data_IF_760854323815
#
_entry.id   IF_760854323815
#
_cell.length_a   1.000
_cell.length_b   1.000
_cell.length_c   1.000
_cell.angle_alpha   90.00
_cell.angle_beta   90.00
_cell.angle_gamma   90.00
#
_symmetry.space_group_name_H-M   'P 1'
#
loop_
_entity.id
_entity.type
_entity.pdbx_description
1 polymer ?
#
# COMPACT_ATOMS: atom_id res chain seq x y z
N UNK A 1 -41.78 48.61 -3.13
CA UNK A 1 -42.21 47.61 -2.27
C UNK A 1 -41.62 46.05 -3.35
N UNK A 2 -41.14 45.22 -2.63
CA UNK A 2 -41.12 44.01 -2.95
C UNK A 2 -42.44 43.18 -2.63
N UNK A 3 -42.17 42.24 -4.02
CA UNK A 3 -41.32 41.17 -4.28
C UNK A 3 -42.14 40.01 -4.83
N UNK A 4 -41.14 39.05 -5.56
CA UNK A 4 -42.01 37.40 -5.44
C UNK A 4 -42.24 37.03 -6.97
N UNK A 5 -40.94 36.76 -7.98
CA UNK A 5 -41.46 35.83 -9.38
C UNK A 5 -41.95 34.23 -8.40
N UNK A 6 -43.18 33.62 -8.88
CA UNK A 6 -43.55 32.81 -9.36
C UNK A 6 -42.96 31.99 -10.44
N UNK A 7 -42.32 30.96 -10.74
CA UNK A 7 -41.60 29.90 -11.09
C UNK A 7 -42.87 29.45 -11.96
N UNK A 8 -43.20 29.74 -13.66
CA UNK A 8 -43.91 29.08 -14.64
C UNK A 8 -42.71 28.00 -15.62
N UNK A 9 -42.59 26.85 -15.07
CA UNK A 9 -42.39 25.57 -15.65
C UNK A 9 -43.85 26.05 -16.42
N UNK A 10 -43.35 25.94 -18.13
CA UNK A 10 -43.88 25.40 -19.19
C UNK A 10 -44.62 23.77 -19.44
N UNK A 11 -45.65 23.69 -19.79
CA UNK A 11 -45.79 22.23 -19.58
C UNK A 11 -45.21 21.73 -21.13
N UNK A 12 -43.91 20.83 -20.32
CA UNK A 12 -43.29 19.90 -21.78
C UNK A 12 -44.20 18.96 -22.09
N UNK A 13 -44.97 18.93 -23.18
CA UNK A 13 -45.59 17.40 -23.79
C UNK A 13 -44.35 16.71 -24.04
N UNK A 14 -44.48 15.27 -23.12
CA UNK A 14 -43.17 14.00 -23.20
C UNK A 14 -43.88 13.25 -23.71
N UNK A 15 -44.03 13.09 -25.24
CA UNK A 15 -44.52 11.74 -25.71
C UNK A 15 -42.98 11.00 -25.51
N UNK A 16 -42.66 9.41 -24.65
CA UNK A 16 -42.19 9.02 -24.82
C UNK A 16 -42.12 8.29 -26.19
N UNK A 17 -40.87 8.58 -26.63
CA UNK A 17 -40.53 7.61 -28.15
C UNK A 17 -40.18 6.61 -27.97
N UNK A 18 -41.70 5.66 -27.64
CA UNK A 18 -41.22 4.43 -27.99
C UNK A 18 -40.43 3.89 -28.59
N UNK A 19 -39.62 3.16 -28.39
CA UNK A 19 -38.49 2.50 -29.52
C UNK A 19 -38.76 0.85 -29.91
N UNK A 20 -39.16 0.94 -30.80
CA UNK A 20 -39.50 -0.44 -31.61
C UNK A 20 -37.96 -1.34 -31.24
N UNK A 21 -38.45 -2.49 -30.94
CA UNK A 21 -37.64 -3.57 -30.40
C UNK A 21 -37.19 -4.16 -31.71
N UNK A 22 -36.60 -3.42 -32.02
CA UNK A 22 -35.58 -4.34 -33.06
C UNK A 22 -35.21 -5.75 -32.33
N UNK A 23 -35.15 -7.38 -33.03
CA UNK A 23 -34.29 -8.35 -32.70
C UNK A 23 -33.32 -8.23 -32.97
N UNK A 24 -32.22 -7.05 -32.10
CA UNK A 24 -30.60 -7.23 -32.62
C UNK A 24 -30.07 -8.04 -31.43
N UNK A 25 -29.43 -9.50 -31.61
CA UNK A 25 -29.01 -10.47 -31.22
C UNK A 25 -28.08 -10.04 -30.21
N UNK A 26 -28.42 -9.99 -28.58
CA UNK A 26 -27.97 -9.19 -27.64
C UNK A 26 -26.41 -10.24 -27.29
N UNK A 27 -25.83 -10.31 -27.99
CA UNK A 27 -24.15 -10.95 -27.39
C UNK A 27 -24.20 -10.35 -25.74
N UNK A 28 -24.55 -11.16 -25.03
CA UNK A 28 -24.25 -10.58 -23.36
C UNK A 28 -22.75 -10.08 -22.93
N UNK A 29 -22.70 -8.82 -23.31
CA UNK A 29 -21.26 -8.03 -22.72
C UNK A 29 -21.31 -8.60 -21.28
N UNK A 30 -19.62 -9.59 -21.16
CA UNK A 30 -19.95 -10.10 -19.92
C UNK A 30 -19.21 -8.63 -19.21
N UNK A 31 -19.68 -8.58 -17.56
CA UNK A 31 -19.74 -7.68 -16.33
C UNK A 31 -17.90 -7.62 -16.56
N UNK A 32 -17.26 -5.96 -16.62
CA UNK A 32 -16.20 -5.47 -16.54
C UNK A 32 -15.74 -5.67 -14.85
N UNK A 33 -15.81 -6.77 -14.58
CA UNK A 33 -15.09 -7.41 -13.16
C UNK A 33 -13.75 -8.28 -13.91
N UNK A 34 -13.10 -7.18 -14.37
CA UNK A 34 -11.76 -7.37 -14.49
C UNK A 34 -11.09 -6.82 -13.08
N UNK A 35 -10.47 -7.55 -11.97
CA UNK A 35 -9.68 -6.95 -11.41
C UNK A 35 -7.94 -6.77 -12.18
N UNK A 36 -7.82 -5.34 -12.95
CA UNK A 36 -6.49 -5.01 -13.09
C UNK A 36 -5.84 -6.02 -12.72
N UNK A 37 -4.98 -7.20 -12.32
CA UNK A 37 -3.58 -7.04 -12.07
C UNK A 37 -2.27 -6.78 -13.03
N UNK A 38 -1.91 -6.56 -12.16
CA UNK A 38 -0.39 -5.34 -12.91
C UNK A 38 0.23 -6.79 -13.12
N UNK A 39 0.57 -5.99 -14.91
CA UNK A 39 0.98 -7.14 -15.78
C UNK A 39 2.40 -7.70 -15.15
N UNK A 40 2.65 -9.09 -14.92
CA UNK A 40 4.22 -9.06 -14.49
C UNK A 40 4.85 -8.87 -15.70
N UNK A 41 5.48 -8.00 -16.03
CA UNK A 41 7.17 -7.85 -16.62
C UNK A 41 7.84 -9.28 -16.50
N UNK A 42 7.93 -9.05 -17.76
CA UNK A 42 9.11 -10.75 -17.47
C UNK A 42 10.03 -10.40 -17.44
N UNK A 43 11.10 -11.53 -16.90
CA UNK A 43 12.75 -11.39 -16.14
C UNK A 43 13.15 -11.01 -17.61
N UNK A 44 13.63 -9.67 -18.15
CA UNK A 44 14.89 -9.57 -18.86
C UNK A 44 16.05 -9.38 -18.80
N UNK A 45 16.70 -10.26 -18.45
CA UNK A 45 17.89 -9.98 -17.40
C UNK A 45 19.24 -9.05 -18.44
N UNK A 46 19.43 -8.28 -17.10
CA UNK A 46 20.27 -7.12 -17.67
C UNK A 46 19.57 -5.56 -17.53
N UNK A 47 18.64 -5.46 -16.63
CA UNK A 47 18.12 -3.93 -16.44
C UNK A 47 18.96 -3.29 -15.57
N UNK A 48 18.84 -2.16 -15.64
CA UNK A 48 19.77 -1.22 -14.31
C UNK A 48 19.48 -1.25 -13.19
N UNK A 49 19.61 -1.85 -12.31
CA UNK A 49 19.12 -1.85 -10.46
C UNK A 49 17.98 -0.88 -10.56
N UNK A 50 16.86 -1.26 -10.63
CA UNK A 50 15.61 -0.06 -10.25
C UNK A 50 15.86 0.81 -8.79
N UNK A 51 15.18 1.64 -8.60
CA UNK A 51 15.71 2.39 -7.16
C UNK A 51 14.29 1.31 -5.97
N UNK A 52 13.53 0.34 -6.37
CA UNK A 52 12.64 -0.32 -6.20
C UNK A 52 13.74 -1.34 -5.33
N UNK A 53 15.01 -1.91 -6.22
CA UNK A 53 15.68 -2.98 -6.35
C UNK A 53 16.73 -2.49 -4.76
N UNK A 54 17.19 -1.36 -5.04
CA UNK A 54 18.29 -1.04 -4.24
C UNK A 54 17.78 -0.65 -2.53
N UNK A 55 16.29 -0.03 -2.71
CA UNK A 55 15.28 -0.01 -1.25
C UNK A 55 15.08 -1.67 -0.94
N UNK A 56 14.94 -2.46 -1.53
CA UNK A 56 14.64 -4.06 -0.98
C UNK A 56 15.88 -4.57 -0.62
N UNK A 57 16.80 -4.58 -1.27
CA UNK A 57 18.51 -4.80 -0.69
C UNK A 57 18.55 -4.21 0.67
N UNK A 58 18.63 -2.75 0.96
CA UNK A 58 18.56 -1.92 1.96
C UNK A 58 17.89 -2.44 3.02
N UNK A 59 16.21 -2.38 2.92
CA UNK A 59 15.72 -3.13 4.21
C UNK A 59 16.01 -4.63 4.40
N UNK A 60 16.05 -5.19 3.48
CA UNK A 60 16.39 -6.60 3.96
C UNK A 60 18.24 -6.73 5.36
N UNK A 61 18.94 -5.75 4.55
CA UNK A 61 20.24 -5.74 4.89
C UNK A 61 20.19 -5.04 6.29
N UNK A 62 19.02 -4.11 6.56
CA UNK A 62 18.91 -3.44 7.86
C UNK A 62 18.41 -4.68 8.96
N UNK A 63 17.64 -5.47 8.19
CA UNK A 63 16.95 -6.49 8.96
C UNK A 63 17.87 -7.74 9.51
N UNK A 64 19.01 -7.74 8.36
CA UNK A 64 19.87 -8.85 8.63
C UNK A 64 20.18 -8.35 9.87
N UNK A 65 20.96 -7.27 10.09
CA UNK A 65 21.86 -7.16 11.11
C UNK A 65 20.98 -6.89 11.97
N UNK A 66 20.27 -6.20 12.66
CA UNK A 66 19.62 -6.36 13.56
C UNK A 66 18.91 -7.66 14.52
N UNK A 67 18.09 -8.73 13.29
CA UNK A 67 17.98 -10.04 12.83
C UNK A 67 16.45 -9.70 13.92
N UNK A 68 16.13 -8.80 14.54
CA UNK A 68 14.54 -8.82 14.78
C UNK A 68 14.72 -7.64 15.17
N UNK A 69 13.32 -6.47 14.73
CA UNK A 69 13.00 -5.19 14.65
C UNK A 69 11.42 -5.23 14.82
N UNK A 70 11.38 -4.22 15.16
CA UNK A 70 9.73 -3.36 15.46
C UNK A 70 9.81 -2.62 14.10
N UNK A 71 8.28 -2.90 13.41
CA UNK A 71 7.84 -2.57 11.73
C UNK A 71 7.47 -1.36 12.01
N UNK A 72 7.48 -0.69 13.18
CA UNK A 72 7.72 1.09 13.34
C UNK A 72 8.80 1.36 12.93
N UNK A 73 9.83 1.01 13.54
CA UNK A 73 11.43 1.15 13.71
C UNK A 73 12.00 0.83 12.02
N UNK A 74 11.75 -0.11 11.21
CA UNK A 74 12.10 -0.52 10.33
C UNK A 74 11.30 0.39 9.33
N UNK A 75 10.39 0.47 8.85
CA UNK A 75 9.95 1.29 7.53
C UNK A 75 9.81 2.86 8.25
N UNK A 76 9.50 3.59 9.19
CA UNK A 76 8.91 4.66 9.63
C UNK A 76 10.58 5.39 9.25
N UNK A 77 10.56 6.65 8.18
CA UNK A 77 10.92 8.27 8.02
C UNK A 77 10.54 8.76 9.32
N UNK A 78 11.27 9.87 9.75
CA UNK A 78 10.22 10.72 10.60
C UNK A 78 10.66 12.17 9.69
N UNK A 79 11.47 12.10 8.66
CA UNK A 79 11.77 13.27 7.73
C UNK A 79 11.19 13.04 6.83
N UNK A 80 10.73 11.95 5.64
CA UNK A 80 10.24 11.38 4.67
C UNK A 80 8.76 10.63 5.02
N UNK A 81 7.54 11.56 4.50
CA UNK A 81 6.44 10.24 4.13
C UNK A 81 7.02 9.52 3.16
N UNK A 82 7.34 10.02 1.70
CA UNK A 82 8.05 9.39 0.58
C UNK A 82 8.08 7.87 0.99
N UNK A 83 9.65 8.52 1.89
CA UNK A 83 10.68 7.60 1.68
C UNK A 83 9.94 5.99 2.89
N UNK A 84 8.60 6.69 3.75
CA UNK A 84 7.94 5.60 4.25
C UNK A 84 7.55 4.84 3.64
N UNK A 85 6.39 5.24 2.67
CA UNK A 85 6.05 4.32 1.77
C UNK A 85 6.74 3.78 0.82
N UNK A 86 7.96 3.98 0.61
CA UNK A 86 9.37 3.21 0.09
C UNK A 86 9.17 2.07 0.65
N UNK A 87 9.52 2.22 1.90
CA UNK A 87 10.11 1.52 2.65
C UNK A 87 9.22 -0.14 2.96
N UNK A 88 8.17 0.82 3.14
CA UNK A 88 6.85 -0.44 3.28
C UNK A 88 6.41 -1.34 2.14
N UNK A 89 6.41 -0.52 0.93
CA UNK A 89 6.59 -1.51 0.15
C UNK A 89 7.75 -2.24 -0.65
N UNK A 90 9.10 -1.97 -0.66
CA UNK A 90 10.59 -2.74 0.14
C UNK A 90 10.05 -3.88 0.43
N UNK A 91 9.54 -3.47 1.92
CA UNK A 91 9.41 -4.49 2.73
C UNK A 91 8.00 -5.65 2.49
N UNK A 92 7.33 -5.15 1.68
CA UNK A 92 6.43 -5.60 0.66
C UNK A 92 6.51 -7.01 0.06
N UNK A 93 7.93 -6.02 -0.92
CA UNK A 93 8.36 -7.58 -1.81
C UNK A 93 8.39 -8.43 -0.77
N UNK A 94 9.56 -8.16 0.62
CA UNK A 94 10.63 -9.00 0.73
C UNK A 94 9.44 -10.20 1.92
N UNK A 95 8.71 -9.94 2.08
CA UNK A 95 7.44 -10.91 2.50
C UNK A 95 6.61 -11.97 1.92
N UNK A 96 6.33 -11.16 0.19
CA UNK A 96 6.09 -11.97 -0.95
C UNK A 96 6.80 -12.92 -0.92
N UNK A 97 8.22 -12.78 -1.31
CA UNK A 97 9.40 -13.95 -1.33
C UNK A 97 9.45 -14.26 -0.06
N UNK A 98 8.74 -14.41 0.57
CA UNK A 98 8.95 -15.06 2.06
C UNK A 98 10.21 -15.07 2.48
N UNK A 99 11.48 -13.65 2.47
CA UNK A 99 12.41 -14.10 2.81
C UNK A 99 12.41 -13.21 4.56
N UNK A 100 11.32 -12.61 4.66
CA UNK A 100 10.90 -12.32 5.53
C UNK A 100 9.62 -12.20 6.59
N UNK A 101 9.38 -12.13 7.37
CA UNK A 101 7.92 -12.80 8.46
C UNK A 101 7.99 -11.48 9.10
N UNK A 102 6.67 -11.45 9.68
CA UNK A 102 5.86 -10.47 10.71
C UNK A 102 5.15 -11.22 11.64
N UNK A 103 5.17 -11.26 12.77
CA UNK A 103 4.92 -11.74 14.25
C UNK A 103 4.55 -10.41 14.49
N UNK A 104 2.99 -11.22 15.58
CA UNK A 104 2.75 -9.77 16.76
C UNK A 104 3.55 -10.53 17.73
N UNK A 105 4.04 -10.03 19.08
CA UNK A 105 4.65 -10.14 19.86
C UNK A 105 3.31 -10.12 21.41
N UNK A 106 3.60 -10.66 21.90
CA UNK A 106 2.64 -10.68 23.49
C UNK A 106 2.21 -9.00 23.79
N UNK A 107 3.17 -8.40 23.67
CA UNK A 107 2.86 -7.17 23.70
C UNK A 107 1.81 -6.53 22.76
N UNK A 108 1.31 -6.76 21.45
CA UNK A 108 0.66 -6.10 20.79
C UNK A 108 1.73 -5.45 19.68
N UNK A 109 3.34 -6.03 19.60
CA UNK A 109 3.72 -5.09 18.83
C UNK A 109 4.01 -6.01 17.69
N UNK A 110 4.06 -5.29 16.45
CA UNK A 110 4.39 -6.34 14.69
C UNK A 110 6.10 -5.87 14.75
N UNK A 111 6.47 -7.50 15.40
CA UNK A 111 7.90 -8.04 15.17
C UNK A 111 8.18 -8.33 13.57
N UNK A 112 9.38 -7.98 13.53
CA UNK A 112 9.55 -8.18 11.74
C UNK A 112 11.40 -8.48 12.26
N UNK A 113 11.29 -10.25 10.96
CA UNK A 113 12.47 -10.90 11.54
C UNK A 113 12.79 -11.82 10.01
N UNK A 114 14.06 -11.74 9.74
CA UNK A 114 14.47 -12.51 8.58
C UNK A 114 14.01 -14.02 8.50
N UNK A 115 13.50 -14.66 7.24
CA UNK A 115 13.18 -16.48 7.05
C UNK A 115 13.70 -16.28 5.91
N UNK A 116 14.05 -17.76 5.94
CA UNK A 116 14.10 -18.43 4.95
C UNK A 116 13.24 -18.62 3.94
N UNK A 117 13.38 -18.27 2.66
CA UNK A 117 11.94 -18.12 1.57
C UNK A 117 12.10 -20.11 1.42
N UNK A 118 10.55 -20.00 1.47
CA UNK A 118 9.70 -21.43 1.23
C UNK A 118 10.00 -22.03 -0.02
N UNK A 119 10.50 -23.15 -0.52
CA UNK A 119 10.98 -23.97 -1.04
C UNK A 119 9.98 -23.72 -2.39
N UNK A 120 10.00 -23.41 -3.38
CA UNK A 120 9.30 -23.59 -4.84
C UNK A 120 8.19 -24.58 -4.86
N UNK A 121 8.52 -25.85 -4.44
CA UNK A 121 7.47 -26.99 -3.97
C UNK A 121 6.75 -26.46 -3.15
N UNK A 122 6.39 -26.12 -1.74
CA UNK A 122 5.79 -26.03 -0.85
C UNK A 122 5.03 -24.88 -1.51
N UNK A 123 5.43 -23.54 -1.81
CA UNK A 123 4.44 -23.03 -2.74
C UNK A 123 3.79 -23.45 -3.54
N UNK A 124 4.13 -24.10 -4.43
CA UNK A 124 3.55 -24.85 -5.54
C UNK A 124 2.32 -25.78 -5.37
N UNK A 125 2.88 -26.34 -3.79
CA UNK A 125 1.58 -27.35 -3.07
C UNK A 125 0.36 -26.35 -2.18
N UNK A 126 0.79 -25.15 -2.08
CA UNK A 126 -0.22 -24.43 -1.27
C UNK A 126 0.25 -24.33 0.31
N UNK A 127 1.44 -25.09 0.67
CA UNK A 127 1.35 -24.95 2.08
C UNK A 127 1.62 -23.55 2.69
N UNK A 128 1.94 -22.56 2.01
CA UNK A 128 2.42 -20.81 2.39
C UNK A 128 1.20 -20.63 2.12
N UNK A 129 0.41 -19.95 3.39
CA UNK A 129 -0.77 -19.16 3.39
C UNK A 129 0.08 -17.98 3.67
N UNK A 130 -0.49 -16.86 2.40
CA UNK A 130 -0.62 -15.68 2.36
C UNK A 130 -1.58 -14.81 2.67
N UNK A 131 -1.41 -13.63 3.59
CA UNK A 131 -2.67 -13.07 4.31
C UNK A 131 -1.66 -11.64 4.02
N UNK A 132 -3.10 -10.95 2.96
CA UNK A 132 -2.44 -9.99 1.95
C UNK A 132 -4.07 -8.91 2.94
N UNK A 133 -3.45 -7.82 3.43
CA UNK A 133 -4.24 -6.24 3.76
C UNK A 133 -4.13 -5.36 3.19
N UNK A 134 -5.50 -4.52 2.90
CA UNK A 134 -5.48 -3.11 2.11
C UNK A 134 -5.65 -2.18 3.61
N UNK A 135 -4.82 -1.49 3.29
CA UNK A 135 -5.60 -0.04 4.38
C UNK A 135 -4.55 1.02 3.77
N UNK A 136 -6.04 1.97 3.95
CA UNK A 136 -5.46 3.76 3.74
C UNK A 136 -4.05 4.17 4.92
N UNK A 137 -3.03 4.81 4.00
CA UNK A 137 -2.20 5.39 4.70
C UNK A 137 -1.79 6.47 4.16
N UNK A 138 -1.83 7.95 4.37
CA UNK A 138 -2.38 9.10 4.29
C UNK A 138 -1.03 9.88 4.94
N UNK A 139 -0.92 11.38 4.53
CA UNK A 139 0.04 12.08 5.25
C UNK A 139 -0.40 12.47 6.47
N UNK A 140 -1.77 12.51 6.42
CA UNK A 140 -1.68 12.67 8.16
C UNK A 140 -2.03 11.71 8.81
N UNK A 141 -2.24 10.92 8.39
CA UNK A 141 -2.01 9.20 9.46
C UNK A 141 -0.32 9.38 9.91
N UNK A 142 0.48 9.60 9.16
CA UNK A 142 1.70 9.40 8.97
C UNK A 142 2.19 10.32 10.22
N UNK A 143 1.54 11.53 10.01
CA UNK A 143 1.83 12.56 11.20
C UNK A 143 1.53 12.54 12.57
N UNK A 144 0.57 11.97 12.63
CA UNK A 144 -0.43 11.13 13.80
C UNK A 144 0.52 9.57 14.78
N UNK A 145 0.72 9.11 13.65
CA UNK A 145 1.80 7.84 14.04
C UNK A 145 3.10 8.38 14.47
N UNK A 146 3.86 9.41 13.45
CA UNK A 146 5.19 10.20 14.26
C UNK A 146 5.26 10.68 15.68
N UNK A 147 3.73 11.61 15.67
CA UNK A 147 3.33 11.52 17.11
C UNK A 147 3.45 10.73 18.55
N UNK A 148 2.18 9.65 18.03
CA UNK A 148 2.17 9.01 19.14
C UNK A 148 3.53 8.35 19.42
N UNK A 149 3.98 7.79 18.70
CA UNK A 149 6.06 7.31 18.58
C UNK A 149 6.51 8.20 19.04
N UNK A 150 6.91 9.52 19.19
CA UNK A 150 7.43 10.41 19.62
C UNK A 150 7.04 10.45 21.40
N UNK A 151 5.90 10.37 21.46
CA UNK A 151 5.29 10.08 23.29
C UNK A 151 5.80 9.01 23.79
N UNK A 152 5.62 7.54 23.22
CA UNK A 152 5.37 6.73 23.46
C UNK A 152 7.22 6.61 23.90
N UNK A 153 8.49 6.76 23.28
CA UNK A 153 9.53 6.58 23.25
C UNK A 153 10.32 7.69 24.44
N UNK A 154 9.61 8.23 24.60
CA UNK A 154 10.13 9.85 25.52
C UNK A 154 10.90 10.38 24.41
N UNK A 155 10.89 10.50 23.45
CA UNK A 155 11.90 11.55 22.65
C UNK A 155 11.85 12.60 23.08
N UNK A 156 12.87 13.59 23.38
CA UNK A 156 12.54 14.90 23.90
C UNK A 156 12.94 16.07 22.71
N UNK A 157 12.08 16.97 22.98
CA UNK A 157 12.43 18.12 21.96
C UNK A 157 13.42 18.59 21.82
N UNK A 158 14.52 18.34 22.20
CA UNK A 158 15.81 19.17 21.85
C UNK A 158 16.34 17.78 21.11
N UNK A 159 16.12 16.76 20.84
CA UNK A 159 17.12 15.52 19.82
C UNK A 159 17.07 16.32 18.15
N UNK A 160 16.13 17.48 18.23
CA UNK A 160 15.54 17.92 16.88
C UNK A 160 16.84 19.01 16.27
N UNK A 161 18.07 19.76 16.66
CA UNK A 161 18.93 20.44 16.25
C UNK A 161 20.33 20.26 16.32
N UNK A 162 20.61 18.52 16.04
CA UNK A 162 21.88 18.53 16.25
C UNK A 162 22.39 16.88 15.14
N UNK A 163 23.00 17.35 14.19
CA UNK A 163 23.89 16.49 13.05
C UNK A 163 22.99 15.73 12.20
N UNK A 164 23.51 14.95 11.33
CA UNK A 164 24.12 16.14 9.62
C UNK A 164 22.94 15.51 8.61
N UNK A 165 23.19 16.20 7.73
CA UNK A 165 23.00 15.61 6.28
C UNK A 165 23.75 14.48 5.60
N UNK A 166 23.04 13.17 5.76
CA UNK A 166 22.81 12.16 4.85
C UNK A 166 21.93 11.36 4.72
N UNK A 167 20.77 11.17 3.81
CA UNK A 167 21.18 10.61 2.26
C UNK A 167 20.22 11.39 1.84
#
# INVERSE_FOLDING_TARGET
MHALNPCRLGPMDTEVKQRKLSVVSRKRSARPTENTCPEELADSSEGAKTDTDRNVTVVFDILRKNKRARLETLVLNRQSFAQTVENVFALSFLVKDGRVAINIDDNGHHIVYPRNAPAASAIASGEVSYSHFVFRYDYRDWKVLFLIIKLSYGISIFDLDDQPHCL
#
